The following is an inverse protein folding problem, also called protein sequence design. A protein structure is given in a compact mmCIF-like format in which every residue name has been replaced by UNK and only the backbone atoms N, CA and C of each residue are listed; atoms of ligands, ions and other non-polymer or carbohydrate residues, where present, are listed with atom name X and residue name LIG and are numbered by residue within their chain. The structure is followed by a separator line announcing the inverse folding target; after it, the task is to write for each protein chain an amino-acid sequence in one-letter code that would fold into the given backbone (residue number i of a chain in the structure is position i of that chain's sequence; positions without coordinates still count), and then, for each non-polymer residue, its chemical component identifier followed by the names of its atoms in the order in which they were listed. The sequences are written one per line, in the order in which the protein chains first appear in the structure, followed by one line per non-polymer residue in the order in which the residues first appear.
data_IF_914399524585
#
_entry.id   IF_914399524585
#
_cell.length_a   1.000
_cell.length_b   1.000
_cell.length_c   1.000
_cell.angle_alpha   90.00
_cell.angle_beta   90.00
_cell.angle_gamma   90.00
#
_symmetry.space_group_name_H-M   'P 1'
#
loop_
_entity.id
_entity.type
_entity.pdbx_description
1 polymer ?
#
# COMPACT_ATOMS: atom_id res chain seq x y z
N UNK A 1 -30.06 13.06 8.31
CA UNK A 1 -28.80 13.92 7.52
C UNK A 1 -29.06 13.53 5.76
N UNK A 2 -28.70 14.41 5.16
CA UNK A 2 -29.25 14.24 3.64
C UNK A 2 -27.78 13.75 3.42
N UNK A 3 -27.91 11.92 2.45
CA UNK A 3 -26.60 11.45 1.89
C UNK A 3 -25.39 12.47 1.57
N UNK A 4 -25.96 13.25 0.25
CA UNK A 4 -25.24 14.25 0.09
C UNK A 4 -24.01 15.41 1.13
N UNK A 5 -24.76 15.56 2.06
CA UNK A 5 -23.86 16.47 3.19
C UNK A 5 -23.06 15.21 4.05
N UNK A 6 -23.48 13.71 4.24
CA UNK A 6 -23.03 12.85 5.15
C UNK A 6 -21.63 12.93 4.36
N UNK A 7 -21.51 12.77 3.12
CA UNK A 7 -20.41 12.45 2.10
C UNK A 7 -19.79 13.43 1.94
N UNK A 8 -20.28 14.61 1.57
CA UNK A 8 -18.85 15.66 1.46
C UNK A 8 -18.46 16.15 2.76
N UNK A 9 -19.10 16.08 4.01
CA UNK A 9 -18.53 16.11 5.41
C UNK A 9 -17.04 15.24 5.98
N UNK A 10 -17.76 14.12 5.21
CA UNK A 10 -16.83 13.15 5.76
C UNK A 10 -14.92 13.06 4.11
N UNK A 11 -15.09 13.83 3.24
CA UNK A 11 -14.68 14.08 1.95
C UNK A 11 -13.77 15.18 2.62
N UNK A 12 -14.14 16.04 3.23
CA UNK A 12 -13.62 17.36 3.70
C UNK A 12 -12.89 17.13 5.36
N UNK A 13 -13.43 16.30 5.97
CA UNK A 13 -12.29 15.44 6.90
C UNK A 13 -10.93 14.77 6.16
N UNK A 14 -11.63 13.83 5.67
CA UNK A 14 -10.28 13.31 4.95
C UNK A 14 -9.52 14.35 4.12
N UNK A 15 -9.70 14.87 3.71
CA UNK A 15 -9.17 15.79 2.89
C UNK A 15 -8.19 16.76 3.84
N UNK A 16 -8.80 17.20 5.46
CA UNK A 16 -7.39 17.44 6.47
C UNK A 16 -6.36 16.16 7.06
N UNK A 17 -7.27 14.63 7.11
CA UNK A 17 -6.42 13.41 7.36
C UNK A 17 -5.24 13.85 6.25
N UNK A 18 -5.47 14.03 5.04
CA UNK A 18 -4.36 13.86 3.96
C UNK A 18 -3.35 14.85 4.41
N UNK A 19 -3.81 15.98 4.72
CA UNK A 19 -3.02 17.02 4.72
C UNK A 19 -1.93 16.95 6.26
N UNK A 20 -2.47 16.40 7.15
CA UNK A 20 -1.87 16.17 8.50
C UNK A 20 -0.60 14.68 8.08
N UNK A 21 -1.28 13.69 7.40
CA UNK A 21 -0.33 12.49 7.31
C UNK A 21 0.27 12.94 6.57
N UNK A 22 0.45 14.28 5.25
CA UNK A 22 1.52 14.22 4.32
C UNK A 22 2.34 15.19 5.28
N UNK A 23 2.09 16.00 6.25
CA UNK A 23 3.38 16.58 7.25
C UNK A 23 4.14 15.82 7.71
N UNK A 24 3.75 14.80 8.65
CA UNK A 24 3.97 13.84 8.89
C UNK A 24 5.32 12.75 8.49
N UNK A 25 4.66 12.20 7.26
CA UNK A 25 5.62 12.02 5.91
C UNK A 25 6.82 12.69 5.17
N UNK A 26 6.80 14.27 5.56
CA UNK A 26 7.51 15.18 4.67
C UNK A 26 8.77 15.53 6.07
N UNK A 27 8.28 15.40 7.62
CA UNK A 27 8.78 15.44 8.79
C UNK A 27 10.18 14.24 8.85
N UNK A 28 9.41 12.63 8.34
CA UNK A 28 10.20 11.69 8.89
C UNK A 28 11.55 11.73 7.52
N UNK A 29 10.79 12.24 6.32
CA UNK A 29 11.83 12.65 4.87
C UNK A 29 12.94 13.33 5.19
N UNK A 30 12.81 14.71 5.89
CA UNK A 30 13.57 15.33 6.70
C UNK A 30 14.39 15.22 7.80
N UNK A 31 13.74 14.40 8.68
CA UNK A 31 14.71 13.76 9.93
C UNK A 31 15.71 12.36 9.43
N UNK A 32 15.27 11.81 8.03
CA UNK A 32 15.81 11.13 7.87
C UNK A 32 17.18 11.70 7.10
N UNK A 33 17.19 12.65 6.45
CA UNK A 33 18.53 13.71 5.74
C UNK A 33 19.36 14.05 7.24
N UNK A 34 18.41 14.81 7.84
CA UNK A 34 19.17 15.02 9.31
C UNK A 34 20.28 14.13 9.55
N UNK A 35 19.93 13.20 9.78
CA UNK A 35 20.62 11.76 10.94
C UNK A 35 21.14 11.47 9.79
N UNK A 36 20.88 11.29 8.15
CA UNK A 36 22.28 11.03 7.49
C UNK A 36 23.40 11.98 7.75
N UNK A 37 23.10 13.33 7.74
CA UNK A 37 23.96 14.68 7.31
C UNK A 37 24.49 14.45 9.04
N UNK A 38 24.55 14.40 10.18
CA UNK A 38 24.75 14.16 11.67
C UNK A 38 25.52 13.23 11.56
N UNK A 39 25.01 11.78 11.41
CA UNK A 39 26.26 10.73 11.16
C UNK A 39 27.36 11.05 10.12
N UNK A 40 26.94 11.57 9.26
CA UNK A 40 28.39 11.45 8.27
C UNK A 40 29.20 12.39 9.03
N UNK A 41 28.93 14.10 10.11
CA UNK A 41 29.98 14.85 10.84
C UNK A 41 29.81 14.05 11.57
N UNK A 42 29.75 13.11 12.44
CA UNK A 42 30.21 13.02 13.57
C UNK A 42 30.85 11.54 13.06
N UNK A 43 31.06 11.04 11.90
CA UNK A 43 32.26 10.07 11.73
C UNK A 43 33.55 10.76 11.28
N UNK A 44 33.43 11.90 10.99
CA UNK A 44 33.91 12.71 10.31
C UNK A 44 35.02 13.43 12.01
N UNK A 45 34.58 13.82 12.73
CA UNK A 45 34.99 14.63 13.89
C UNK A 45 35.87 13.34 14.73
N UNK A 46 34.81 12.02 14.67
CA UNK A 46 35.32 11.16 15.85
C UNK A 46 36.53 9.93 15.02
N UNK A 47 37.26 11.09 13.62
CA UNK A 47 38.02 10.31 13.31
C UNK A 47 39.32 9.94 13.78
N UNK A 48 39.88 8.28 14.15
CA UNK A 48 40.84 8.09 14.44
C UNK A 48 40.42 7.23 15.59
N UNK A 49 39.39 7.25 15.99
CA UNK A 49 38.77 6.39 17.46
C UNK A 49 37.30 6.00 16.80
N UNK A 50 38.48 4.28 16.19
CA UNK A 50 37.57 3.35 15.90
C UNK A 50 36.76 2.65 16.40
N UNK A 51 36.66 2.48 17.85
CA UNK A 51 35.69 2.28 19.01
C UNK A 51 34.25 3.58 18.73
N UNK A 52 34.63 4.20 19.04
CA UNK A 52 33.65 5.66 18.82
C UNK A 52 32.78 5.81 17.71
N UNK A 53 33.39 5.17 16.56
CA UNK A 53 33.09 5.34 15.18
C UNK A 53 31.89 4.35 15.21
N UNK A 54 32.63 3.08 15.26
CA UNK A 54 31.85 1.62 15.57
C UNK A 54 30.55 1.98 16.34
N UNK A 55 30.57 2.58 17.66
CA UNK A 55 29.45 2.96 18.68
C UNK A 55 28.74 3.87 17.71
N UNK A 56 28.99 4.82 17.24
CA UNK A 56 28.02 5.78 17.06
C UNK A 56 27.13 5.64 15.22
N UNK A 57 28.11 4.13 14.52
CA UNK A 57 27.26 3.61 13.65
C UNK A 57 26.42 2.76 13.44
N UNK A 58 25.95 1.66 15.18
CA UNK A 58 25.19 1.22 15.39
C UNK A 58 23.94 2.35 16.08
N UNK A 59 24.25 2.93 16.46
CA UNK A 59 23.45 3.95 17.13
C UNK A 59 22.81 4.80 16.49
N UNK A 60 23.26 5.68 15.13
CA UNK A 60 22.66 5.86 13.88
C UNK A 60 22.07 4.98 13.17
N UNK A 61 22.21 3.58 12.83
CA UNK A 61 21.50 2.70 12.13
C UNK A 61 20.35 2.61 13.07
N UNK A 62 20.72 2.12 14.26
CA UNK A 62 19.34 1.68 15.09
C UNK A 62 17.99 3.00 15.24
N UNK A 63 18.77 4.38 14.95
CA UNK A 63 17.90 5.87 15.05
C UNK A 63 17.49 5.82 13.72
N UNK A 64 17.75 5.42 12.58
CA UNK A 64 17.52 5.62 11.04
C UNK A 64 17.00 4.44 11.33
N UNK A 65 16.71 3.34 11.22
CA UNK A 65 15.62 2.17 11.70
C UNK A 65 14.32 2.57 12.10
N UNK A 66 13.98 3.28 13.32
CA UNK A 66 13.39 3.86 13.73
C UNK A 66 12.23 4.86 13.48
N UNK A 67 12.99 5.74 12.59
CA UNK A 67 12.64 6.69 11.68
C UNK A 67 11.90 6.11 10.58
N UNK A 68 12.23 4.80 10.10
CA UNK A 68 11.88 4.19 8.76
C UNK A 68 10.43 3.39 9.20
N UNK A 69 10.34 3.09 10.56
CA UNK A 69 9.63 2.38 10.33
C UNK A 69 8.34 3.57 11.23
N UNK A 70 8.42 4.16 11.36
CA UNK A 70 7.67 5.74 11.75
C UNK A 70 7.21 6.24 10.23
N UNK A 71 8.27 6.61 9.58
CA UNK A 71 8.02 7.08 8.17
C UNK A 71 6.61 5.85 7.51
N UNK A 72 7.24 4.46 7.41
CA UNK A 72 6.11 3.34 6.94
C UNK A 72 4.42 3.78 7.48
N UNK A 73 4.66 3.93 8.83
CA UNK A 73 3.03 4.26 9.19
C UNK A 73 2.25 5.20 9.07
N UNK A 74 3.34 6.78 8.73
CA UNK A 74 2.73 7.93 8.00
C UNK A 74 2.32 8.12 6.81
N UNK A 75 2.86 6.90 5.88
CA UNK A 75 2.59 6.67 4.72
C UNK A 75 1.33 5.95 4.81
N UNK A 76 1.21 4.92 5.39
CA UNK A 76 0.15 3.85 5.08
C UNK A 76 -1.19 5.22 6.15
N UNK A 77 -0.75 5.37 6.85
CA UNK A 77 -1.98 6.64 7.30
C UNK A 77 -2.88 7.36 6.41
N UNK A 78 -1.78 8.11 5.22
CA UNK A 78 -1.52 8.83 4.17
C UNK A 78 -2.38 8.00 3.33
N UNK A 79 -2.32 6.78 2.58
CA UNK A 79 -2.50 5.67 1.54
C UNK A 79 -3.93 5.70 2.23
N UNK A 80 -4.49 5.24 3.60
CA UNK A 80 -5.77 5.34 3.85
C UNK A 80 -6.72 6.28 3.95
N UNK A 81 -6.57 7.65 3.96
CA UNK A 81 -7.17 8.76 4.26
C UNK A 81 -7.47 9.14 2.84
N UNK A 82 -6.66 8.55 1.79
CA UNK A 82 -6.58 9.06 -0.05
C UNK A 82 -7.72 8.01 -0.38
N UNK A 83 -7.45 6.87 0.20
CA UNK A 83 -8.27 5.70 0.10
C UNK A 83 -9.94 6.27 0.58
N UNK A 84 -10.64 6.68 1.30
CA UNK A 84 -11.13 6.85 1.96
C UNK A 84 -11.75 8.37 1.02
N UNK A 85 -11.08 9.49 0.59
CA UNK A 85 -11.40 10.55 0.62
C UNK A 85 -11.97 10.00 -0.91
N UNK A 86 -11.03 9.01 -1.71
CA UNK A 86 -11.68 8.27 -3.15
C UNK A 86 -13.08 8.03 -3.15
N UNK A 87 -12.74 7.20 -1.95
CA UNK A 87 -14.61 6.44 -1.47
C UNK A 87 -15.94 7.51 -1.55
N UNK A 88 -15.72 8.70 -0.29
CA UNK A 88 -16.83 9.58 -0.53
C UNK A 88 -16.88 10.08 -2.09
N UNK A 89 -16.41 10.80 -2.41
CA UNK A 89 -15.95 11.20 -3.81
C UNK A 89 -17.08 10.04 -4.74
N UNK A 90 -16.27 9.33 -4.81
CA UNK A 90 -16.99 8.10 -5.80
C UNK A 90 -18.76 7.95 -5.44
N UNK A 91 -19.14 8.07 -4.15
CA UNK A 91 -20.36 7.74 -4.30
C UNK A 91 -20.86 9.39 -4.24
N UNK A 92 -20.46 10.29 -3.61
CA UNK A 92 -20.79 11.94 -4.21
C UNK A 92 -21.20 11.84 -6.03
N UNK A 93 -20.26 11.67 -6.56
CA UNK A 93 -20.64 11.43 -8.13
C UNK A 93 -21.82 10.37 -8.16
N UNK A 94 -22.05 9.11 -7.79
CA UNK A 94 -23.06 8.30 -7.59
C UNK A 94 -24.24 8.49 -7.41
N UNK A 95 -24.02 9.53 -6.24
CA UNK A 95 -25.66 10.37 -6.47
C UNK A 95 -25.73 11.41 -7.00
N UNK A 96 -25.64 11.80 -7.91
CA UNK A 96 -25.63 12.84 -9.11
C UNK A 96 -26.00 12.26 -10.38
N UNK A 97 -25.50 10.35 -10.10
CA UNK A 97 -26.41 9.72 -11.22
C UNK A 97 -24.47 9.05 -12.26
N UNK A 98 -23.33 9.60 -11.71
CA UNK A 98 -22.21 9.49 -12.60
C UNK A 98 -21.87 7.99 -11.44
N UNK A 99 -21.92 6.86 -12.45
CA UNK A 99 -21.43 4.91 -11.96
C UNK A 99 -20.08 5.10 -12.66
N UNK A 100 -19.44 5.96 -13.21
CA UNK A 100 -18.28 5.74 -13.87
C UNK A 100 -17.05 5.29 -13.33
N UNK A 101 -16.98 5.53 -11.64
CA UNK A 101 -15.89 4.54 -10.84
C UNK A 101 -16.12 3.43 -10.25
N UNK A 102 -17.03 2.25 -10.70
CA UNK A 102 -17.31 1.42 -10.74
C UNK A 102 -16.96 0.68 -11.45
N UNK A 103 -17.17 -0.86 -11.26
CA UNK A 103 -16.88 -1.96 -12.51
C UNK A 103 -18.23 -2.43 -13.09
N UNK A 104 -18.53 -2.11 -14.02
CA UNK A 104 -20.17 -2.50 -14.99
C UNK A 104 -19.99 -4.12 -14.52
N UNK A 105 -19.08 -5.51 -14.35
CA UNK A 105 -19.15 -6.49 -14.28
C UNK A 105 -19.02 -7.39 -15.31
N UNK A 106 -19.25 -6.72 -16.72
CA UNK A 106 -19.10 -7.41 -18.22
C UNK A 106 -18.44 -8.64 -17.62
N UNK A 107 -17.44 -8.67 -17.20
CA UNK A 107 -16.93 -10.74 -17.41
C UNK A 107 -18.00 -11.94 -16.61
N UNK A 108 -19.13 -11.26 -16.37
CA UNK A 108 -19.90 -11.79 -15.96
C UNK A 108 -21.04 -12.15 -16.82
N UNK A 109 -20.94 -11.54 -17.62
CA UNK A 109 -22.13 -11.12 -18.23
C UNK A 109 -22.53 -12.58 -18.93
N UNK A 110 -23.53 -13.60 -18.56
CA UNK A 110 -23.50 -15.04 -19.45
C UNK A 110 -25.15 -14.94 -19.86
N UNK A 111 -24.74 -15.35 -21.37
CA UNK A 111 -25.81 -15.20 -22.19
C UNK A 111 -26.75 -16.16 -22.84
N UNK A 112 -26.46 -16.84 -21.80
CA UNK A 112 -27.39 -18.04 -21.90
C UNK A 112 -28.09 -18.35 -20.84
N UNK A 113 -27.89 -17.37 -19.58
CA UNK A 113 -28.75 -16.99 -18.30
C UNK A 113 -29.99 -16.45 -18.70
N UNK A 114 -31.54 -17.13 -18.10
CA UNK A 114 -32.24 -16.69 -18.31
C UNK A 114 -32.89 -15.12 -18.58
N UNK A 115 -32.10 -14.87 -17.27
CA UNK A 115 -32.69 -13.15 -16.64
C UNK A 115 -31.09 -12.10 -16.66
N UNK A 116 -30.11 -12.69 -17.55
CA UNK A 116 -28.95 -11.44 -17.63
C UNK A 116 -29.11 -10.63 -18.35
N UNK A 117 -29.63 -10.70 -19.65
CA UNK A 117 -30.04 -10.15 -20.39
C UNK A 117 -30.89 -9.10 -20.56
N UNK A 118 -32.69 -9.65 -20.06
CA UNK A 118 -33.88 -9.21 -20.00
C UNK A 118 -33.40 -7.92 -18.91
N UNK A 119 -32.57 -8.07 -17.92
CA UNK A 119 -32.77 -7.02 -16.78
C UNK A 119 -31.38 -5.89 -17.07
N UNK A 120 -30.74 -5.84 -18.03
CA UNK A 120 -29.35 -5.57 -18.39
C UNK A 120 -28.08 -5.79 -16.98
N UNK A 121 -28.41 -6.69 -16.33
CA UNK A 121 -27.24 -7.06 -15.14
C UNK A 121 -26.45 -6.76 -15.31
N UNK A 122 -25.74 -6.89 -16.18
CA UNK A 122 -23.81 -6.41 -16.26
C UNK A 122 -24.07 -5.60 -17.58
N UNK A 123 -24.62 -4.55 -18.03
CA UNK A 123 -24.57 -3.71 -19.32
C UNK A 123 -24.19 -2.33 -18.38
N UNK A 124 -23.20 -1.44 -19.41
CA UNK A 124 -22.82 -0.20 -18.82
C UNK A 124 -23.65 0.55 -17.80
N UNK A 125 -24.14 0.73 -17.93
CA UNK A 125 -25.40 0.95 -17.21
C UNK A 125 -26.77 0.45 -16.04
N UNK A 126 -25.82 -1.08 -15.86
CA UNK A 126 -26.81 -2.06 -15.14
C UNK A 126 -27.13 -1.84 -14.33
N UNK A 127 -27.28 -2.98 -13.48
CA UNK A 127 -27.93 -3.16 -12.02
C UNK A 127 -26.46 -3.50 -11.34
N UNK A 128 -25.83 -4.38 -12.14
CA UNK A 128 -24.68 -4.57 -11.05
C UNK A 128 -23.84 -3.98 -11.00
N UNK A 129 -23.65 -2.63 -11.81
CA UNK A 129 -22.73 -1.02 -11.65
C UNK A 129 -23.60 -0.32 -10.15
N UNK A 130 -24.70 -0.34 -10.33
CA UNK A 130 -25.31 0.89 -9.54
C UNK A 130 -25.31 0.04 -8.14
N UNK A 131 -24.99 -1.49 -8.04
CA UNK A 131 -24.64 -1.73 -6.63
C UNK A 131 -23.63 -2.07 -6.05
N UNK A 132 -22.69 -2.14 -7.19
CA UNK A 132 -21.09 -2.58 -7.26
C UNK A 132 -20.23 -1.54 -5.97
N UNK A 133 -20.28 -1.83 -4.42
CA UNK A 133 -19.05 -1.36 -3.74
C UNK A 133 -18.23 -2.22 -3.65
N UNK A 134 -17.85 -3.35 -4.08
CA UNK A 134 -16.51 -4.21 -3.81
C UNK A 134 -15.37 -3.72 -3.73
N UNK A 135 -14.45 -4.67 -3.36
CA UNK A 135 -12.97 -3.90 -3.18
C UNK A 135 -12.63 -4.96 -3.91
N UNK A 136 -12.58 -6.49 -3.77
CA UNK A 136 -11.67 -7.68 -3.88
C UNK A 136 -12.76 -8.63 -5.23
N UNK A 137 -12.03 -9.11 -5.65
CA UNK A 137 -12.69 -9.79 -6.77
C UNK A 137 -13.59 -11.01 -6.82
N UNK A 138 -13.16 -11.87 -5.19
CA UNK A 138 -14.08 -12.61 -4.40
C UNK A 138 -15.24 -11.69 -4.40
N UNK A 139 -14.94 -10.64 -4.07
CA UNK A 139 -16.44 -9.72 -3.18
C UNK A 139 -17.13 -9.39 -4.66
N UNK A 140 -17.02 -9.61 -5.79
CA UNK A 140 -17.49 -8.86 -7.13
C UNK A 140 -17.85 -10.39 -7.63
N UNK A 141 -17.43 -11.81 -7.06
CA UNK A 141 -18.10 -12.68 -7.93
C UNK A 141 -18.93 -13.13 -7.22
N UNK A 142 -18.96 -13.23 -5.93
CA UNK A 142 -19.97 -13.36 -4.95
C UNK A 142 -20.76 -12.60 -4.98
N UNK A 143 -21.28 -11.08 -4.86
CA UNK A 143 -22.41 -10.17 -5.90
C UNK A 143 -23.10 -10.49 -7.04
N UNK A 144 -22.07 -10.73 -7.80
CA UNK A 144 -22.75 -11.40 -9.60
C UNK A 144 -23.80 -12.86 -9.17
N UNK A 145 -22.81 -13.60 -8.38
CA UNK A 145 -23.25 -14.86 -7.96
C UNK A 145 -25.02 -14.45 -7.58
N UNK A 146 -24.85 -13.43 -6.31
CA UNK A 146 -26.04 -13.17 -5.35
C UNK A 146 -27.27 -12.87 -6.23
N UNK A 147 -26.83 -12.04 -7.82
CA UNK A 147 -27.47 -11.26 -8.37
C UNK A 147 -28.02 -12.22 -9.33
N UNK A 148 -27.48 -12.94 -10.19
CA UNK A 148 -27.82 -14.39 -10.97
C UNK A 148 -28.60 -15.64 -10.35
N UNK A 149 -28.17 -15.94 -9.35
CA UNK A 149 -28.81 -17.39 -8.53
C UNK A 149 -29.66 -16.86 -7.17
N UNK A 150 -29.47 -15.27 -6.76
CA UNK A 150 -30.08 -14.89 -5.70
C UNK A 150 -29.90 -15.21 -4.53
N UNK A 151 -30.26 -15.20 -3.01
CA UNK A 151 -29.72 -16.16 -1.87
C UNK A 151 -30.99 -17.05 -1.58
N UNK A 152 -29.57 -18.20 -1.13
CA UNK A 152 -30.54 -19.88 -0.50
C UNK A 152 -31.42 -19.17 1.09
N UNK A 153 -31.23 -17.61 1.78
CA UNK A 153 -31.83 -17.71 2.91
C UNK A 153 -31.86 -16.10 2.95
N UNK A 154 -33.09 -15.65 1.98
CA UNK A 154 -33.50 -13.87 1.77
C UNK A 154 -33.54 -13.36 2.98
N UNK A 155 -34.39 -13.72 4.31
CA UNK A 155 -34.51 -13.70 5.43
C UNK A 155 -32.90 -12.91 6.21
N UNK A 156 -32.20 -13.52 6.39
CA UNK A 156 -30.97 -13.54 6.77
C UNK A 156 -30.42 -12.26 5.80
N UNK A 157 -29.91 -12.51 4.76
CA UNK A 157 -29.32 -11.76 4.11
C UNK A 157 -30.19 -10.17 3.98
N UNK A 158 -31.13 -10.06 4.29
CA UNK A 158 -32.00 -8.67 4.38
C UNK A 158 -31.67 -8.26 5.87
N UNK A 159 -31.65 -8.90 7.23
CA UNK A 159 -31.04 -8.87 8.16
C UNK A 159 -29.57 -8.07 8.21
N UNK A 160 -28.61 -8.78 7.30
CA UNK A 160 -27.60 -8.40 7.44
C UNK A 160 -27.30 -7.50 6.76
N UNK A 161 -27.69 -7.10 5.94
CA UNK A 161 -28.12 -5.62 5.17
C UNK A 161 -28.02 -4.41 6.22
N UNK A 162 -29.88 -4.84 6.57
CA UNK A 162 -30.16 -4.01 7.90
C UNK A 162 -29.43 -3.35 8.77
N UNK A 163 -28.74 -4.49 9.15
CA UNK A 163 -27.44 -4.44 10.39
C UNK A 163 -26.24 -3.19 10.14
N UNK A 164 -25.96 -3.90 8.55
CA UNK A 164 -24.41 -3.43 7.67
C UNK A 164 -25.06 -1.91 7.49
N UNK A 165 -26.64 -1.44 7.07
CA UNK A 165 -26.50 -0.31 6.47
C UNK A 165 -26.63 1.12 7.84
N UNK A 166 -27.05 0.87 8.95
CA UNK A 166 -26.85 1.23 10.09
C UNK A 166 -25.12 1.72 10.66
N UNK A 167 -24.50 0.66 10.12
CA UNK A 167 -22.77 0.70 10.43
C UNK A 167 -21.93 1.46 9.25
N UNK A 168 -22.01 2.30 8.94
CA UNK A 168 -21.99 3.42 7.69
C UNK A 168 -19.78 3.05 8.13
N UNK A 169 -19.44 3.86 9.22
CA UNK A 169 -18.51 3.82 9.83
C UNK A 169 -17.51 2.41 9.50
N UNK A 170 -18.23 1.57 9.87
CA UNK A 170 -17.52 -0.25 9.57
C UNK A 170 -17.51 -0.43 8.45
N UNK A 171 -18.44 -0.26 7.42
CA UNK A 171 -18.40 -0.59 6.12
C UNK A 171 -17.83 0.29 5.48
N UNK A 172 -17.37 1.40 5.67
CA UNK A 172 -16.38 2.70 4.80
C UNK A 172 -15.14 1.98 5.46
N UNK A 173 -14.85 1.80 6.48
CA UNK A 173 -13.28 1.18 7.15
C UNK A 173 -12.92 -0.13 6.48
N UNK A 174 -14.12 -1.24 6.29
CA UNK A 174 -13.60 -2.53 5.66
C UNK A 174 -13.36 -2.08 4.26
N UNK A 175 -13.87 -1.03 3.37
CA UNK A 175 -13.82 -0.44 1.93
C UNK A 175 -12.09 -0.08 1.63
N UNK A 176 -12.31 0.64 2.87
CA UNK A 176 -10.87 1.12 2.50
C UNK A 176 -9.84 0.14 3.06
N UNK A 177 -9.62 -0.73 3.92
CA UNK A 177 -8.64 -1.87 3.82
C UNK A 177 -8.97 -2.63 2.78
N UNK A 178 -9.72 -3.25 2.14
CA UNK A 178 -10.17 -4.10 1.10
C UNK A 178 -9.12 -2.92 0.12
N UNK A 179 -9.53 -2.19 0.23
CA UNK A 179 -8.79 -1.03 -1.57
C UNK A 179 -7.38 -1.28 -1.05
N UNK A 180 -7.12 -0.60 -0.15
CA UNK A 180 -5.55 -1.24 0.11
C UNK A 180 -4.92 -2.82 -0.01
N UNK A 181 -5.60 -3.62 0.53
CA UNK A 181 -5.26 -5.10 0.50
C UNK A 181 -5.23 -5.44 -1.11
N UNK A 182 -6.00 -5.33 -2.09
CA UNK A 182 -6.33 -5.50 -3.11
C UNK A 182 -4.88 -4.73 -4.46
N UNK A 183 -4.41 -3.38 -3.63
CA UNK A 183 -3.18 -2.40 -4.36
C UNK A 183 -2.23 -3.37 -4.13
N UNK A 184 -2.28 -3.75 -2.17
CA UNK A 184 -1.03 -4.97 -2.56
C UNK A 184 -0.95 -6.07 -3.07
N UNK A 185 -1.57 -6.82 -2.79
CA UNK A 185 -1.80 -8.10 -4.03
C UNK A 185 -1.22 -7.68 -5.28
N UNK A 186 -1.86 -6.66 -5.77
CA UNK A 186 -1.52 -6.51 -7.53
C UNK A 186 -0.17 -5.79 -7.16
N UNK A 187 0.38 -5.14 -6.46
CA UNK A 187 1.84 -5.02 -6.59
C UNK A 187 2.63 -6.26 -6.10
N UNK A 188 2.13 -7.04 -5.21
CA UNK A 188 3.01 -8.50 -5.15
C UNK A 188 2.89 -9.29 -6.02
N UNK A 189 1.75 -9.24 -7.07
CA UNK A 189 1.71 -9.85 -8.66
C UNK A 189 2.55 -9.24 -9.62
N UNK A 190 2.56 -7.94 -9.76
CA UNK A 190 3.57 -6.90 -10.35
C UNK A 190 5.32 -7.49 -10.31
N UNK A 191 5.39 -7.32 -8.57
CA UNK A 191 6.81 -7.80 -8.27
C UNK A 191 7.13 -9.64 -8.57
N UNK A 192 6.16 -9.77 -8.49
CA UNK A 192 6.82 -11.73 -9.35
C UNK A 192 6.67 -11.97 -10.18
N UNK A 193 5.92 -11.05 -11.03
CA UNK A 193 6.52 -11.20 -12.71
C UNK A 193 7.17 -10.22 -13.23
N UNK A 194 7.84 -9.42 -12.42
CA UNK A 194 9.30 -8.99 -12.65
C UNK A 194 10.50 -9.44 -12.26
N UNK A 195 10.34 -10.62 -11.06
CA UNK A 195 11.00 -11.57 -10.76
C UNK A 195 11.00 -12.09 -11.44
N UNK A 196 9.98 -12.94 -12.35
CA UNK A 196 10.18 -13.98 -13.02
C UNK A 196 10.53 -13.65 -15.07
N UNK A 197 10.91 -12.54 -14.69
CA UNK A 197 11.90 -12.06 -15.73
C UNK A 197 13.33 -12.62 -15.60
N UNK A 198 13.57 -13.50 -16.39
CA UNK A 198 15.06 -14.34 -16.07
C UNK A 198 16.12 -12.79 -16.80
N UNK A 199 16.45 -12.04 -15.57
CA UNK A 199 17.93 -11.42 -15.45
C UNK A 199 18.99 -12.11 -16.22
N UNK A 200 18.99 -12.00 -17.67
CA UNK A 200 20.43 -12.74 -18.02
C UNK A 200 21.57 -11.93 -17.64
N UNK A 201 22.30 -12.36 -16.01
CA UNK A 201 23.55 -11.97 -15.39
C UNK A 201 24.60 -12.79 -16.66
N UNK A 202 25.48 -11.80 -16.85
CA UNK A 202 26.49 -12.55 -17.29
C UNK A 202 27.60 -13.31 -15.84
N UNK A 203 28.14 -14.03 -16.63
CA UNK A 203 28.57 -15.19 -15.74
C UNK A 203 30.18 -14.19 -14.16
N UNK A 204 30.35 -13.54 -14.45
CA UNK A 204 31.49 -12.31 -13.90
C UNK A 204 30.61 -11.67 -12.75
N UNK A 205 29.06 -12.03 -13.14
CA UNK A 205 28.45 -10.88 -11.81
C UNK A 205 28.59 -11.61 -10.41
N UNK A 206 28.19 -13.02 -10.85
CA UNK A 206 28.25 -14.38 -9.52
C UNK A 206 29.84 -14.26 -8.75
N UNK A 207 30.86 -14.00 -9.85
CA UNK A 207 31.83 -13.89 -9.05
C UNK A 207 32.11 -12.81 -8.41
N UNK A 208 31.50 -11.54 -8.76
CA UNK A 208 31.74 -10.15 -7.79
C UNK A 208 30.68 -10.29 -6.61
N UNK A 209 29.64 -10.92 -6.86
CA UNK A 209 28.79 -11.01 -5.60
C UNK A 209 29.68 -11.56 -4.08
N UNK A 210 30.30 -12.60 -4.56
CA UNK A 210 30.90 -13.64 -3.55
C UNK A 210 32.31 -13.03 -3.11
N UNK A 211 33.28 -12.70 -4.32
CA UNK A 211 34.52 -12.15 -4.43
C UNK A 211 34.87 -10.52 -3.44
N UNK A 212 33.74 -9.89 -3.83
CA UNK A 212 33.88 -8.83 -2.99
C UNK A 212 33.47 -8.56 -1.65
N UNK A 213 32.50 -9.50 -1.11
CA UNK A 213 32.61 -9.66 0.41
C UNK A 213 33.77 -10.42 0.77
N UNK A 214 34.47 -11.15 0.43
CA UNK A 214 35.48 -12.14 0.73
C UNK A 214 36.56 -11.69 0.79
N UNK A 215 36.61 -10.21 -0.42
CA UNK A 215 37.71 -9.71 -0.09
C UNK A 215 37.91 -8.37 1.01
N UNK A 216 36.38 -7.88 1.36
CA UNK A 216 36.35 -6.67 1.95
C UNK A 216 36.51 -7.03 3.87
N UNK A 217 35.68 -8.35 4.07
CA UNK A 217 35.37 -8.90 5.39
C UNK A 217 36.92 -9.20 6.02
N UNK A 218 37.68 -9.38 5.55
CA UNK A 218 38.81 -9.70 5.56
C UNK A 218 39.88 -8.54 5.83
N UNK A 219 39.88 -8.20 4.57
CA UNK A 219 40.89 -6.83 4.39
C UNK A 219 40.96 -6.07 5.73
N UNK A 220 39.09 -6.02 6.01
CA UNK A 220 38.85 -4.96 7.17
C UNK A 220 38.87 -5.71 8.77
N UNK A 221 39.12 -6.81 8.58
CA UNK A 221 39.91 -7.37 10.05
C UNK A 221 41.11 -7.38 10.37
N UNK A 222 41.76 -7.56 8.94
CA UNK A 222 43.36 -7.92 9.10
C UNK A 222 43.75 -6.48 9.24
N UNK A 223 43.32 -5.05 8.60
CA UNK A 223 43.39 -3.80 9.11
C UNK A 223 42.92 -3.54 10.57
N UNK A 224 42.36 -3.62 11.54
CA UNK A 224 41.88 -4.00 13.13
C UNK A 224 42.78 -4.71 13.54
N UNK A 225 43.29 -5.74 13.04
CA UNK A 225 44.66 -6.87 14.17
C UNK A 225 45.89 -6.05 14.10
N UNK A 226 46.37 -4.37 13.28
CA UNK A 226 47.71 -4.31 12.93
C UNK A 226 48.17 -5.37 12.06
N UNK A 227 47.69 -6.20 10.92
CA UNK A 227 48.59 -7.22 10.54
C UNK A 227 49.16 -6.25 9.09
N UNK A 228 48.18 -5.55 8.92
CA UNK A 228 48.54 -4.43 7.26
C UNK A 228 48.96 -3.08 7.73
N UNK A 229 49.94 -2.32 7.43
CA UNK A 229 50.25 -0.94 7.80
C UNK A 229 49.78 0.19 7.25
N UNK A 230 49.70 1.31 6.96
CA UNK A 230 48.90 2.02 6.68
C UNK A 230 49.30 2.22 4.86
N UNK A 231 50.17 2.06 4.65
CA UNK A 231 50.91 2.11 3.27
C UNK A 231 50.41 1.40 1.83
N UNK A 232 49.28 1.14 1.92
CA UNK A 232 49.45 0.09 1.19
C UNK A 232 47.99 0.93 -0.09
N UNK A 233 47.29 1.79 0.33
CA UNK A 233 46.62 2.64 -0.23
C UNK A 233 47.14 4.22 -1.08
N UNK A 234 48.22 3.93 -1.78
CA UNK A 234 48.40 5.33 -2.50
C UNK A 234 48.34 4.76 -3.76
#
# INVERSE_FOLDING_TARGET
MNPSEFYSSRSELSETQIQQALRKVRRYAFLRLAVFVVASFTVYALWGNVVAVGISFVVFTALFLSIVHFSVDAKLALEKARARKKININELNALQGDFSAFDPGVEFQDGTHPFSNDLDLFAPKGVFRFLNRTTTLSGKKALADLLLNGSKDPQKVNEIIDFLSQQIEWTQGFRVSGALASREEGAKLALSQFGAQAVQNPRWVGWMVYGVPLLTIPSLVAYNLDLISSLTFT
#
